data_IF_837151744218
#
_entry.id   IF_837151744218
#
_cell.length_a   1.000
_cell.length_b   1.000
_cell.length_c   1.000
_cell.angle_alpha   90.00
_cell.angle_beta   90.00
_cell.angle_gamma   90.00
#
_symmetry.space_group_name_H-M   'P 1'
#
loop_
_entity.id
_entity.type
_entity.pdbx_description
1 polymer ?
#
# COMPACT_ATOMS: atom_id res chain seq x y z
N UNK A 1 15.19 7.66 18.77
CA UNK A 1 14.94 5.85 17.92
C UNK A 1 14.46 6.07 17.05
N UNK A 2 15.92 5.59 16.23
CA UNK A 2 15.25 5.63 14.51
C UNK A 2 14.84 4.48 13.90
N UNK A 3 14.31 4.56 12.45
CA UNK A 3 13.74 3.60 11.53
C UNK A 3 14.75 3.14 10.49
N UNK A 4 15.22 1.61 10.60
CA UNK A 4 15.81 1.63 9.10
C UNK A 4 14.63 0.74 8.05
N UNK A 5 14.63 1.09 7.32
CA UNK A 5 14.03 0.09 6.41
C UNK A 5 14.73 -0.12 4.80
N UNK A 6 15.12 -1.49 5.21
CA UNK A 6 16.54 -2.34 3.64
C UNK A 6 14.97 -3.21 2.93
N UNK A 7 14.98 -2.67 2.05
CA UNK A 7 14.26 -3.63 0.81
C UNK A 7 15.05 -4.93 0.03
N UNK A 8 14.83 -5.78 0.18
CA UNK A 8 15.45 -7.23 -0.26
C UNK A 8 15.01 -7.65 -1.57
N UNK A 9 15.43 -7.74 -2.79
CA UNK A 9 14.57 -8.37 -3.80
C UNK A 9 15.01 -9.69 -3.86
N UNK A 10 14.17 -11.06 -4.52
CA UNK A 10 14.17 -12.21 -4.94
C UNK A 10 13.56 -12.53 -5.66
N UNK A 11 14.14 -13.92 -6.38
CA UNK A 11 12.87 -14.84 -7.04
C UNK A 11 12.41 -16.24 -6.73
N UNK A 12 11.89 -16.48 -6.62
CA UNK A 12 11.40 -17.90 -6.53
C UNK A 12 11.16 -18.82 -8.01
N UNK A 13 12.06 -19.26 -7.86
CA UNK A 13 12.23 -20.00 -9.58
C UNK A 13 11.77 -21.50 -9.29
N UNK A 14 10.99 -22.06 -10.84
CA UNK A 14 10.70 -23.29 -10.30
C UNK A 14 12.28 -24.73 -10.30
N UNK A 15 13.37 -23.95 -10.92
CA UNK A 15 14.20 -25.05 -11.39
C UNK A 15 15.68 -24.03 -10.59
N UNK A 16 17.09 -24.58 -11.00
CA UNK A 16 17.93 -24.26 -10.40
C UNK A 16 17.93 -22.33 -10.67
N UNK A 17 18.16 -21.78 -9.01
CA UNK A 17 18.53 -20.33 -9.36
C UNK A 17 20.19 -19.95 -10.17
N UNK A 18 20.04 -19.01 -11.00
CA UNK A 18 21.50 -18.67 -11.77
C UNK A 18 22.44 -18.29 -10.60
N UNK A 19 23.66 -18.40 -11.18
CA UNK A 19 24.31 -18.18 -10.27
C UNK A 19 24.53 -16.80 -10.61
N UNK A 20 25.28 -15.37 -10.06
CA UNK A 20 25.42 -13.98 -10.68
C UNK A 20 25.03 -13.32 -9.60
N UNK A 21 25.42 -11.72 -9.84
CA UNK A 21 25.74 -10.97 -8.52
C UNK A 21 24.25 -9.38 -8.83
N UNK A 22 23.72 -10.35 -10.27
CA UNK A 22 23.12 -8.78 -10.53
C UNK A 22 21.57 -8.34 -8.93
N UNK A 23 22.18 -8.05 -7.72
CA UNK A 23 21.60 -7.70 -6.70
C UNK A 23 20.41 -6.58 -6.92
N UNK A 24 20.21 -5.75 -8.50
CA UNK A 24 19.38 -4.93 -8.19
C UNK A 24 17.89 -5.79 -8.59
N UNK A 25 17.87 -6.36 -9.47
CA UNK A 25 16.56 -7.26 -9.72
C UNK A 25 16.18 -8.21 -8.90
N UNK A 26 17.39 -8.44 -8.11
CA UNK A 26 17.04 -9.11 -6.69
C UNK A 26 18.06 -10.44 -6.98
N UNK A 27 18.35 -11.18 -5.74
CA UNK A 27 19.35 -12.58 -5.64
C UNK A 27 18.38 -13.24 -4.54
N UNK A 28 18.08 -14.72 -5.56
CA UNK A 28 18.49 -14.99 -6.18
C UNK A 28 18.02 -14.31 -7.55
N UNK A 29 18.34 -14.35 -8.87
CA UNK A 29 17.63 -13.50 -10.01
C UNK A 29 16.68 -14.52 -10.35
N UNK A 30 15.75 -14.31 -11.34
CA UNK A 30 14.85 -14.45 -11.60
C UNK A 30 15.33 -15.29 -13.26
N UNK A 31 14.79 -16.74 -13.17
CA UNK A 31 14.72 -17.26 -14.02
C UNK A 31 13.42 -17.74 -14.90
N UNK A 32 13.37 -18.04 -16.12
CA UNK A 32 11.75 -18.48 -16.85
C UNK A 32 11.28 -17.81 -16.33
N UNK A 33 9.66 -18.37 -15.61
CA UNK A 33 8.78 -18.06 -15.58
C UNK A 33 8.76 -17.71 -14.13
N UNK A 34 10.41 -17.74 -13.08
CA UNK A 34 9.78 -17.44 -12.28
C UNK A 34 9.21 -16.34 -11.24
N UNK A 35 8.88 -16.38 -10.00
CA UNK A 35 8.31 -15.55 -9.35
C UNK A 35 9.42 -14.60 -8.41
N UNK A 36 8.89 -13.46 -9.22
CA UNK A 36 9.60 -11.77 -8.09
C UNK A 36 9.09 -11.54 -6.68
N UNK A 37 9.55 -11.00 -6.24
CA UNK A 37 9.16 -10.32 -4.71
C UNK A 37 9.91 -9.51 -3.72
N UNK A 38 9.71 -8.75 -3.11
CA UNK A 38 10.59 -7.62 -2.84
C UNK A 38 10.24 -8.02 -1.33
N UNK A 39 10.74 -7.56 -0.35
CA UNK A 39 10.53 -7.94 0.99
C UNK A 39 11.68 -6.61 1.49
N UNK A 40 10.69 -5.60 2.53
CA UNK A 40 10.88 -4.59 3.43
C UNK A 40 10.53 -5.05 4.74
N UNK A 41 12.35 -4.61 5.02
CA UNK A 41 12.35 -5.17 6.68
C UNK A 41 12.87 -3.99 6.98
N UNK A 42 12.09 -3.72 8.59
CA UNK A 42 11.99 -2.38 9.09
C UNK A 42 12.47 -2.61 10.45
N UNK A 43 13.57 -1.86 10.74
CA UNK A 43 14.49 -2.65 12.16
C UNK A 43 14.25 -1.07 12.98
N UNK A 44 13.47 -0.95 14.21
CA UNK A 44 13.81 0.21 15.02
C UNK A 44 15.03 -0.11 15.90
N UNK A 45 16.22 0.88 16.39
CA UNK A 45 17.25 1.15 17.46
C UNK A 45 17.88 2.17 17.44
N UNK A 46 18.55 2.48 17.82
CA UNK A 46 20.06 3.45 18.83
C UNK A 46 21.09 3.96 16.98
N UNK A 47 21.44 4.38 17.21
CA UNK A 47 22.26 4.74 16.38
C UNK A 47 23.51 4.18 16.85
N UNK A 48 25.02 3.25 16.86
CA UNK A 48 25.77 2.97 17.44
C UNK A 48 26.82 4.26 17.43
N UNK A 49 27.17 4.84 18.12
CA UNK A 49 28.20 5.63 18.17
C UNK A 49 29.74 5.42 17.56
N UNK A 50 30.26 4.29 17.59
CA UNK A 50 31.41 4.48 16.86
C UNK A 50 31.34 3.71 15.27
N UNK A 51 30.19 3.24 14.84
CA UNK A 51 30.07 3.11 13.14
C UNK A 51 29.22 3.86 12.60
N UNK A 52 28.39 4.38 13.27
CA UNK A 52 27.15 5.39 12.62
C UNK A 52 26.34 4.36 12.32
N UNK A 53 25.85 2.86 12.81
CA UNK A 53 24.71 2.23 11.53
C UNK A 53 23.40 2.10 13.23
N UNK A 54 22.79 1.92 12.48
CA UNK A 54 21.75 1.03 13.18
C UNK A 54 22.06 0.05 13.06
N UNK A 55 21.74 -0.88 12.27
CA UNK A 55 22.78 -2.30 11.90
C UNK A 55 23.02 -2.30 10.33
N UNK A 56 23.80 -2.86 10.24
CA UNK A 56 24.55 -3.80 8.93
C UNK A 56 23.44 -4.36 7.88
N UNK A 57 22.99 -3.94 6.91
CA UNK A 57 22.06 -4.02 5.77
C UNK A 57 22.43 -5.15 4.99
N UNK A 58 23.60 -5.63 5.35
CA UNK A 58 24.20 -7.02 4.67
C UNK A 58 23.92 -7.92 5.53
N UNK A 59 23.60 -7.56 7.02
CA UNK A 59 23.25 -8.71 8.31
C UNK A 59 21.61 -8.87 7.46
N UNK A 60 20.64 -8.21 7.12
CA UNK A 60 19.75 -7.73 6.79
C UNK A 60 19.07 -8.92 5.46
N UNK A 61 19.93 -8.46 4.35
CA UNK A 61 20.17 -8.93 3.50
C UNK A 61 20.48 -10.93 3.35
N UNK A 62 21.52 -10.73 4.06
CA UNK A 62 22.00 -12.34 4.33
C UNK A 62 20.79 -13.10 5.06
N UNK A 63 20.08 -12.71 6.46
CA UNK A 63 18.79 -13.34 7.14
C UNK A 63 17.77 -13.27 6.03
N UNK A 64 17.22 -12.54 5.25
CA UNK A 64 16.28 -12.81 4.18
C UNK A 64 16.59 -13.58 3.36
N UNK A 65 17.95 -13.74 2.79
CA UNK A 65 18.03 -14.92 2.17
C UNK A 65 18.11 -16.35 2.40
N UNK A 66 18.85 -16.54 3.19
CA UNK A 66 19.04 -17.77 4.48
C UNK A 66 17.72 -18.05 5.14
N UNK A 67 17.35 -17.10 5.82
CA UNK A 67 16.13 -17.48 6.76
C UNK A 67 14.52 -17.03 5.96
N UNK A 68 14.52 -16.38 5.50
CA UNK A 68 12.93 -16.04 5.32
C UNK A 68 12.71 -16.36 3.70
N UNK A 69 13.51 -16.50 3.20
CA UNK A 69 13.34 -16.75 1.45
C UNK A 69 12.72 -18.06 1.45
N UNK A 70 13.61 -18.74 1.99
CA UNK A 70 12.92 -20.83 1.93
C UNK A 70 11.65 -20.93 2.70
N UNK A 71 11.22 -20.04 3.70
CA UNK A 71 9.88 -20.14 4.33
C UNK A 71 9.10 -19.88 2.89
N UNK A 72 9.58 -18.85 2.54
CA UNK A 72 7.92 -18.33 1.21
C UNK A 72 8.51 -19.25 0.10
N UNK A 73 9.83 -20.13 -0.04
CA UNK A 73 9.39 -21.41 -1.26
C UNK A 73 8.70 -22.25 -0.86
N UNK A 74 8.66 -22.60 0.85
CA UNK A 74 7.80 -23.57 1.04
C UNK A 74 6.51 -23.47 0.82
N UNK A 75 6.24 -21.85 1.18
CA UNK A 75 4.52 -21.23 1.56
C UNK A 75 4.02 -21.75 0.28
N UNK A 76 4.77 -20.90 -0.94
CA UNK A 76 4.25 -21.06 -2.57
C UNK A 76 4.25 -22.89 -3.00
N UNK A 77 5.04 -23.32 -2.58
CA UNK A 77 5.25 -24.82 -3.19
C UNK A 77 4.51 -25.77 -2.63
N UNK A 78 3.52 -25.51 -1.13
CA UNK A 78 2.36 -25.98 -0.32
C UNK A 78 1.16 -25.33 -0.50
N UNK A 79 1.33 -24.16 -1.69
CA UNK A 79 0.14 -23.47 -2.02
C UNK A 79 -0.45 -22.75 -0.47
N UNK A 80 0.26 -22.17 0.57
CA UNK A 80 -0.42 -21.22 1.42
C UNK A 80 -0.48 -19.97 0.98
N UNK A 81 -1.67 -19.54 2.02
CA UNK A 81 -1.83 -18.22 1.94
C UNK A 81 -0.65 -17.17 2.46
N UNK A 82 -0.11 -16.02 1.40
CA UNK A 82 1.08 -15.30 1.87
C UNK A 82 0.38 -14.77 3.30
N UNK A 83 -0.68 -14.43 4.00
CA UNK A 83 -0.91 -13.74 5.14
C UNK A 83 -0.45 -14.64 6.18
N UNK A 84 -0.43 -16.03 6.29
CA UNK A 84 0.30 -17.06 7.02
C UNK A 84 1.66 -16.97 6.93
N UNK A 85 2.47 -16.72 5.58
CA UNK A 85 3.62 -17.22 5.67
C UNK A 85 4.74 -15.70 6.52
N UNK A 86 3.52 -14.38 6.40
CA UNK A 86 4.18 -13.86 6.89
C UNK A 86 4.70 -13.70 9.02
N UNK A 87 3.61 -14.79 9.40
CA UNK A 87 4.26 -14.87 10.98
C UNK A 87 5.25 -15.71 11.28
N UNK A 88 5.53 -16.61 10.36
CA UNK A 88 6.92 -17.32 10.32
C UNK A 88 8.13 -16.43 9.92
N UNK A 89 8.17 -15.47 9.24
CA UNK A 89 8.84 -14.75 8.65
C UNK A 89 9.24 -14.06 9.42
N UNK A 90 8.35 -13.07 10.10
CA UNK A 90 8.62 -12.32 11.39
C UNK A 90 9.31 -13.00 12.53
N UNK A 91 8.72 -14.07 12.80
CA UNK A 91 9.43 -14.98 14.32
C UNK A 91 11.24 -15.18 13.82
N UNK A 92 11.30 -15.52 12.59
CA UNK A 92 12.54 -16.05 12.04
C UNK A 92 13.45 -15.04 12.04
N UNK A 93 12.69 -13.81 11.50
CA UNK A 93 13.95 -12.53 11.39
C UNK A 93 14.12 -11.80 12.60
N UNK A 94 12.99 -11.89 13.64
CA UNK A 94 13.02 -11.32 15.16
C UNK A 94 14.12 -12.33 15.99
N UNK A 95 14.18 -13.21 15.66
CA UNK A 95 15.51 -14.33 16.34
C UNK A 95 16.69 -14.33 15.57
N UNK A 96 16.53 -13.62 14.75
CA UNK A 96 18.23 -13.23 14.04
C UNK A 96 19.02 -12.42 14.10
N UNK A 97 17.91 -11.14 13.90
CA UNK A 97 18.52 -9.42 13.54
C UNK A 97 18.98 -9.44 15.09
N UNK A 98 19.97 -8.44 14.94
CA UNK A 98 20.73 -7.95 15.88
C UNK A 98 20.03 -6.75 16.39
N UNK A 99 19.71 -6.09 15.17
CA UNK A 99 18.59 -5.15 15.95
C UNK A 99 16.64 -5.06 16.14
N UNK A 100 16.05 -4.72 16.83
CA UNK A 100 14.78 -5.18 16.86
C UNK A 100 13.99 -5.08 15.48
N UNK A 101 13.21 -6.16 15.44
CA UNK A 101 12.76 -5.83 14.19
C UNK A 101 11.60 -5.04 14.39
N UNK A 102 10.50 -4.39 13.52
CA UNK A 102 9.44 -3.41 13.55
C UNK A 102 8.67 -4.02 12.96
N UNK A 103 8.82 -4.44 12.02
CA UNK A 103 8.23 -5.02 10.72
C UNK A 103 8.04 -5.47 9.60
N UNK A 104 7.64 -6.24 8.99
CA UNK A 104 7.59 -6.91 7.64
C UNK A 104 6.87 -6.56 6.60
N UNK A 105 7.40 -6.29 5.69
CA UNK A 105 6.53 -5.96 4.31
C UNK A 105 6.81 -6.72 2.57
N UNK A 106 5.88 -7.60 2.84
CA UNK A 106 6.19 -8.38 1.55
C UNK A 106 5.28 -7.41 0.03
N UNK A 107 5.73 -7.58 -0.47
CA UNK A 107 5.57 -6.75 -1.89
C UNK A 107 5.21 -7.62 -3.02
N UNK A 108 3.75 -8.24 -2.79
CA UNK A 108 4.12 -9.75 -4.07
C UNK A 108 3.64 -8.79 -5.72
N UNK A 109 3.51 -8.07 -6.06
CA UNK A 109 3.81 -6.75 -7.23
C UNK A 109 4.01 -5.61 -6.35
N UNK A 110 4.27 -4.81 -7.42
CA UNK A 110 4.58 -3.06 -7.56
C UNK A 110 3.18 -2.49 -6.84
N UNK A 111 1.97 -3.17 -6.89
CA UNK A 111 0.96 -2.44 -6.88
C UNK A 111 0.50 -2.79 -5.67
N UNK A 112 0.80 -3.97 -5.23
CA UNK A 112 0.01 -4.98 -3.76
C UNK A 112 1.38 -5.17 -2.97
N UNK A 113 0.88 -5.15 -1.53
CA UNK A 113 1.83 -5.65 -0.38
C UNK A 113 1.40 -5.80 0.53
N UNK A 114 1.84 -6.78 1.43
CA UNK A 114 0.98 -6.70 2.76
C UNK A 114 2.24 -6.66 3.91
N UNK A 115 1.58 -6.12 5.20
CA UNK A 115 2.71 -6.02 6.19
C UNK A 115 1.86 -6.36 7.97
N UNK A 116 2.75 -7.52 8.42
CA UNK A 116 3.00 -7.76 9.45
C UNK A 116 4.37 -6.31 10.62
N UNK A 117 3.38 -6.36 11.59
CA UNK A 117 3.97 -5.87 12.46
C UNK A 117 4.61 -6.57 13.60
N UNK A 118 5.88 -6.62 13.92
CA UNK A 118 6.81 -7.69 14.78
C UNK A 118 5.60 -8.12 16.05
N UNK A 119 5.87 -6.88 16.63
CA UNK A 119 4.41 -7.04 18.26
C UNK A 119 2.90 -7.29 18.12
N UNK A 120 2.58 -7.66 17.03
CA UNK A 120 1.03 -7.80 16.38
C UNK A 120 1.07 -8.58 15.53
N UNK A 121 1.68 -10.69 15.10
CA UNK A 121 1.79 -11.04 14.22
C UNK A 121 0.56 -11.91 14.40
N UNK A 122 -0.89 -11.47 14.96
CA UNK A 122 -2.83 -11.66 14.70
C UNK A 122 -3.10 -10.83 13.41
N UNK A 123 -2.59 -9.79 13.18
CA UNK A 123 -2.91 -9.08 12.19
C UNK A 123 -2.23 -8.90 11.04
N UNK A 124 -2.29 -8.66 9.86
CA UNK A 124 -2.16 -8.08 8.74
C UNK A 124 -2.25 -6.90 8.49
N UNK A 125 -1.87 -6.18 7.47
CA UNK A 125 -2.03 -4.95 6.61
C UNK A 125 -2.02 -5.13 5.27
N UNK A 126 -3.20 -5.38 4.41
CA UNK A 126 -3.34 -5.47 2.71
C UNK A 126 -3.35 -4.21 2.21
N UNK A 127 -2.31 -3.88 1.48
CA UNK A 127 -3.02 -2.57 0.90
C UNK A 127 -2.74 -2.91 -1.21
N UNK A 128 -3.41 -1.98 -1.55
CA UNK A 128 -3.48 -2.54 -3.26
C UNK A 128 -3.48 -0.86 -3.82
N UNK A 129 -3.33 -0.73 -4.88
CA UNK A 129 -3.32 0.76 -5.87
C UNK A 129 -4.59 0.25 -6.77
N UNK A 130 -5.18 1.14 -7.17
CA UNK A 130 -6.29 1.03 -8.08
C UNK A 130 -6.18 2.59 -8.66
N UNK A 131 -6.42 2.76 -9.89
CA UNK A 131 -6.41 3.66 -10.49
C UNK A 131 -7.75 4.20 -11.45
N UNK A 132 -7.75 5.31 -11.06
CA UNK A 132 -9.21 6.05 -12.30
C UNK A 132 -9.20 7.35 -12.69
N UNK A 133 -9.71 7.72 -13.85
CA UNK A 133 -9.29 9.03 -14.48
C UNK A 133 -10.70 9.90 -14.70
N UNK A 134 -10.72 10.60 -13.85
CA UNK A 134 -11.17 12.13 -13.81
C UNK A 134 -10.71 13.15 -14.06
N UNK A 135 -11.92 13.90 -14.10
CA UNK A 135 -11.68 15.38 -14.80
C UNK A 135 -12.38 16.39 -13.18
N UNK A 136 -12.08 17.80 -13.11
CA UNK A 136 -12.38 18.37 -12.03
C UNK A 136 -12.29 19.64 -12.32
N UNK A 137 -12.83 20.74 -11.11
CA UNK A 137 -12.41 22.20 -11.56
C UNK A 137 -12.54 22.43 -9.73
N UNK A 138 -11.64 23.35 -9.07
CA UNK A 138 -11.29 23.69 -7.96
C UNK A 138 -11.91 25.06 -8.10
N UNK A 139 -13.46 25.39 -7.54
CA UNK A 139 -14.28 26.35 -7.43
C UNK A 139 -15.28 26.38 -6.07
N UNK A 140 -14.84 27.65 -5.61
CA UNK A 140 -15.88 27.71 -4.28
C UNK A 140 -16.70 28.86 -4.61
N UNK A 141 -17.87 28.33 -4.47
CA UNK A 141 -19.10 29.29 -4.42
C UNK A 141 -19.16 30.30 -3.60
N UNK A 142 -18.93 30.52 -2.56
CA UNK A 142 -18.41 31.31 -1.28
C UNK A 142 -17.11 32.39 -1.44
N UNK A 143 -16.29 31.95 -2.74
CA UNK A 143 -15.29 33.43 -3.20
C UNK A 143 -15.73 33.65 -3.67
N UNK A 144 -15.64 34.84 -4.40
CA UNK A 144 -15.41 35.87 -5.71
C UNK A 144 -14.53 35.05 -6.97
N UNK A 145 -14.91 35.31 -7.64
CA UNK A 145 -14.12 34.98 -9.53
C UNK A 145 -12.66 35.08 -8.73
N UNK A 146 -12.09 36.42 -8.92
CA UNK A 146 -10.81 36.84 -8.57
C UNK A 146 -10.49 36.00 -7.38
N UNK A 147 -10.70 35.77 -6.11
CA UNK A 147 -10.06 34.81 -5.26
C UNK A 147 -10.43 33.72 -5.91
N UNK A 148 -11.09 32.90 -5.89
CA UNK A 148 -11.18 31.94 -6.70
C UNK A 148 -9.70 31.48 -7.61
N UNK A 149 -9.65 32.30 -8.55
CA UNK A 149 -8.33 32.54 -9.52
C UNK A 149 -7.11 32.33 -9.08
N UNK A 150 -7.13 33.66 -7.70
CA UNK A 150 -5.59 33.74 -6.66
C UNK A 150 -5.24 32.65 -6.39
N UNK A 151 -6.84 32.17 -6.02
CA UNK A 151 -5.86 30.63 -4.98
C UNK A 151 -5.91 29.48 -5.52
N UNK A 152 -6.58 29.25 -6.62
CA UNK A 152 -6.83 27.79 -7.18
C UNK A 152 -6.06 28.37 -8.66
N UNK A 153 -5.85 29.00 -8.98
CA UNK A 153 -4.91 29.29 -10.09
C UNK A 153 -5.38 28.31 -11.35
N UNK A 154 -4.50 27.58 -12.09
CA UNK A 154 -4.67 26.45 -12.79
C UNK A 154 -6.03 25.73 -12.97
N UNK A 155 -6.09 24.92 -11.31
CA UNK A 155 -6.93 24.57 -11.11
C UNK A 155 -8.26 24.73 -11.11
N UNK A 156 -8.59 26.35 -11.49
CA UNK A 156 -9.60 26.75 -11.56
C UNK A 156 -10.21 27.27 -12.93
N UNK A 157 -9.85 26.49 -14.08
CA UNK A 157 -9.77 26.50 -15.17
C UNK A 157 -11.58 26.70 -15.50
N UNK A 158 -12.08 27.27 -16.00
CA UNK A 158 -13.67 27.02 -16.37
C UNK A 158 -14.26 25.97 -17.00
N UNK A 159 -13.13 25.19 -17.91
CA UNK A 159 -13.35 24.11 -18.50
C UNK A 159 -13.03 22.81 -17.63
N UNK A 160 -12.36 22.60 -16.51
CA UNK A 160 -11.92 21.98 -15.38
C UNK A 160 -10.73 21.36 -16.15
N UNK A 161 -10.00 20.42 -15.85
CA UNK A 161 -8.87 19.97 -16.18
C UNK A 161 -8.76 18.37 -15.61
N UNK A 162 -8.11 17.22 -15.56
CA UNK A 162 -8.24 15.68 -15.15
C UNK A 162 -6.67 15.57 -15.14
N UNK A 163 -6.27 14.17 -13.96
CA UNK A 163 -5.96 13.89 -13.49
C UNK A 163 -5.78 11.70 -13.60
N UNK A 164 -5.46 11.11 -14.02
CA UNK A 164 -4.96 9.81 -13.89
C UNK A 164 -4.66 9.58 -12.09
N UNK A 165 -5.59 9.60 -11.41
CA UNK A 165 -5.65 9.12 -9.65
C UNK A 165 -5.08 8.22 -9.31
N UNK A 166 -4.32 7.60 -8.68
CA UNK A 166 -4.17 6.41 -7.95
C UNK A 166 -4.76 6.61 -6.32
N UNK A 167 -5.88 5.31 -6.24
CA UNK A 167 -6.30 5.09 -4.89
C UNK A 167 -5.82 4.28 -4.22
N UNK A 168 -5.14 4.27 -3.05
CA UNK A 168 -4.69 3.06 -2.06
C UNK A 168 -5.37 2.77 -0.96
N UNK A 169 -6.35 1.86 -0.98
CA UNK A 169 -6.98 1.20 0.97
C UNK A 169 -5.80 0.47 1.49
N UNK A 170 -5.67 1.01 2.28
CA UNK A 170 -4.86 0.02 3.70
C UNK A 170 -5.88 -0.59 4.31
N UNK A 171 -5.99 -1.85 4.83
CA UNK A 171 -6.99 -2.47 5.36
C UNK A 171 -6.41 -3.71 6.41
N UNK A 172 -6.45 -3.52 7.72
CA UNK A 172 -6.22 -4.25 8.80
C UNK A 172 -6.80 -5.64 9.12
N UNK A 173 -6.20 -6.27 9.12
CA UNK A 173 -7.13 -8.07 8.61
C UNK A 173 -6.54 -8.92 9.88
N UNK A 174 -7.11 -9.67 10.67
CA UNK A 174 -6.43 -10.71 11.75
C UNK A 174 -6.18 -12.17 10.50
N UNK A 175 -5.36 -12.84 10.51
CA UNK A 175 -4.88 -13.73 10.14
C UNK A 175 -5.69 -14.83 10.25
N UNK A 176 -6.44 -14.82 11.40
CA UNK A 176 -6.97 -16.10 11.51
C UNK A 176 -8.47 -16.62 11.41
N UNK A 177 -8.81 -15.05 10.91
CA UNK A 177 -10.25 -15.47 10.75
C UNK A 177 -10.78 -16.50 9.72
N UNK A 178 -12.23 -17.01 9.81
CA UNK A 178 -12.92 -17.71 9.46
C UNK A 178 -14.10 -17.03 9.18
N UNK A 179 -14.49 -16.41 8.08
CA UNK A 179 -14.15 -16.28 6.61
C UNK A 179 -12.91 -15.35 6.72
N UNK A 180 -12.17 -15.51 5.94
CA UNK A 180 -10.55 -14.59 6.06
C UNK A 180 -11.23 -13.29 4.74
N UNK A 181 -10.66 -12.03 4.79
CA UNK A 181 -10.74 -11.06 4.51
C UNK A 181 -9.36 -11.26 3.22
N UNK A 182 -9.86 -11.47 1.92
CA UNK A 182 -8.78 -11.76 0.61
C UNK A 182 -8.65 -10.28 -0.09
N UNK A 183 -7.53 -10.73 -0.80
CA UNK A 183 -7.66 -9.02 -1.92
C UNK A 183 -8.46 -9.52 -2.59
N UNK A 184 -9.13 -10.39 -3.01
CA UNK A 184 -10.19 -10.11 -3.92
C UNK A 184 -11.42 -9.32 -3.50
N UNK A 185 -11.90 -9.49 -1.99
CA UNK A 185 -12.49 -8.64 -1.38
C UNK A 185 -12.31 -7.10 -1.19
N UNK A 186 -11.00 -7.01 -0.87
CA UNK A 186 -10.22 -5.58 -1.06
C UNK A 186 -10.46 -4.97 -2.76
N UNK A 187 -10.43 -6.06 -3.39
CA UNK A 187 -10.40 -5.49 -5.23
C UNK A 187 -12.15 -5.00 -6.02
N UNK A 188 -12.70 -6.33 -5.20
CA UNK A 188 -14.26 -5.91 -5.55
C UNK A 188 -14.70 -4.73 -4.44
N UNK A 189 -14.72 -4.92 -3.29
CA UNK A 189 -15.28 -3.52 -2.77
C UNK A 189 -14.94 -2.25 -3.54
N UNK A 190 -13.40 -2.15 -3.91
CA UNK A 190 -12.23 -0.80 -3.94
C UNK A 190 -13.57 -0.55 -5.22
N UNK A 191 -13.53 -1.55 -6.24
CA UNK A 191 -14.00 -1.26 -7.75
C UNK A 191 -15.26 -0.66 -7.51
N UNK A 192 -16.12 -1.21 -6.81
CA UNK A 192 -17.94 -0.78 -6.49
C UNK A 192 -18.15 0.46 -5.63
N UNK A 193 -17.07 0.87 -4.76
CA UNK A 193 -17.26 1.66 -4.24
C UNK A 193 -16.85 3.15 -4.54
N UNK A 194 -15.67 2.94 -5.30
CA UNK A 194 -14.35 3.81 -5.62
C UNK A 194 -14.59 4.01 -6.91
N UNK A 195 -13.58 3.03 -8.02
CA UNK A 195 -13.23 3.03 -9.36
C UNK A 195 -14.54 3.42 -10.10
N UNK A 196 -15.45 2.22 -10.24
CA UNK A 196 -16.92 2.82 -10.70
C UNK A 196 -17.52 3.70 -10.91
N UNK A 197 -17.16 4.34 -9.55
CA UNK A 197 -17.92 5.94 -9.23
C UNK A 197 -17.45 6.89 -9.57
N UNK A 198 -16.00 6.72 -9.58
CA UNK A 198 -15.18 8.12 -10.29
C UNK A 198 -14.69 8.39 -11.66
N UNK A 199 -14.32 6.93 -12.04
CA UNK A 199 -13.63 6.36 -12.99
C UNK A 199 -14.43 7.01 -14.44
N UNK A 200 -13.60 7.71 -15.45
CA UNK A 200 -14.71 8.46 -16.81
C UNK A 200 -15.58 9.51 -16.71
N UNK A 201 -15.38 10.23 -15.06
CA UNK A 201 -16.11 11.37 -14.58
C UNK A 201 -15.53 12.37 -14.81
N UNK A 202 -16.26 13.25 -15.03
CA UNK A 202 -16.24 14.69 -14.27
C UNK A 202 -16.57 14.84 -12.64
N UNK A 203 -16.02 14.93 -11.91
CA UNK A 203 -16.50 15.12 -10.34
C UNK A 203 -17.12 15.56 -10.16
N UNK A 204 -17.25 17.24 -10.47
CA UNK A 204 -17.81 17.94 -9.76
C UNK A 204 -19.19 17.59 -10.38
N UNK A 205 -19.17 17.33 -11.63
CA UNK A 205 -20.37 17.54 -13.04
C UNK A 205 -21.17 16.23 -12.79
N UNK A 206 -20.72 15.03 -12.66
CA UNK A 206 -21.09 13.39 -12.64
C UNK A 206 -21.68 12.81 -11.06
N UNK A 207 -21.07 13.35 -9.93
CA UNK A 207 -20.88 13.02 -8.70
C UNK A 207 -21.52 13.87 -7.73
N UNK A 208 -22.35 13.25 -6.70
CA UNK A 208 -23.09 13.59 -5.63
C UNK A 208 -21.44 13.94 -4.52
N UNK A 209 -21.07 13.12 -4.53
CA UNK A 209 -19.83 13.47 -3.61
C UNK A 209 -19.07 14.66 -3.95
N UNK A 210 -19.21 15.16 -4.91
CA UNK A 210 -17.88 16.46 -5.09
C UNK A 210 -19.06 17.95 -5.91
N UNK A 211 -20.67 17.61 -6.26
CA UNK A 211 -21.30 18.19 -6.37
C UNK A 211 -22.01 20.05 -5.31
N UNK A 212 -21.09 20.53 -5.79
CA UNK A 212 -21.53 21.26 -4.18
C UNK A 212 -23.25 21.94 -3.90
N UNK A 213 -23.83 22.35 -5.30
CA UNK A 213 -25.03 22.07 -5.50
C UNK A 213 -25.93 20.73 -5.26
N UNK A 214 -25.46 19.33 -4.59
CA UNK A 214 -26.10 18.42 -4.12
C UNK A 214 -25.61 18.40 -2.70
N UNK A 215 -24.94 19.26 -2.21
CA UNK A 215 -24.31 18.69 -1.02
C UNK A 215 -22.70 18.29 -0.89
N UNK A 216 -22.12 18.21 -1.61
CA UNK A 216 -21.06 17.46 -2.00
C UNK A 216 -20.06 18.78 -1.21
N UNK A 217 -18.69 18.02 -1.24
CA UNK A 217 -17.37 19.29 -1.23
C UNK A 217 -16.38 19.00 -2.28
N UNK A 218 -15.20 20.07 -2.51
CA UNK A 218 -14.65 20.19 -3.41
C UNK A 218 -13.96 18.90 -4.22
N UNK A 219 -13.41 18.87 -4.98
CA UNK A 219 -12.70 17.64 -5.24
C UNK A 219 -11.11 17.47 -5.02
N UNK A 220 -10.54 18.65 -4.01
CA UNK A 220 -9.48 19.09 -3.57
C UNK A 220 -8.97 16.67 -3.38
N UNK A 221 -7.46 16.95 -3.77
CA UNK A 221 -6.91 15.98 -3.37
C UNK A 221 -7.49 14.93 -1.85
N UNK A 222 -7.04 16.15 -0.85
CA UNK A 222 -7.25 15.75 0.41
C UNK A 222 -9.05 14.98 0.77
N UNK A 223 -10.01 16.44 -0.28
CA UNK A 223 -11.46 15.78 0.10
C UNK A 223 -11.32 14.18 -0.75
N UNK A 224 -11.00 14.18 -1.72
CA UNK A 224 -10.88 12.58 -2.77
C UNK A 224 -10.37 11.74 -1.90
N UNK A 225 -9.45 11.76 -0.92
CA UNK A 225 -8.82 10.95 0.29
C UNK A 225 -10.11 10.80 0.88
N UNK A 226 -10.63 11.64 1.83
CA UNK A 226 -11.86 11.45 2.87
C UNK A 226 -12.70 10.55 2.22
N UNK A 227 -13.02 11.36 0.84
CA UNK A 227 -14.70 10.42 0.87
C UNK A 227 -14.07 9.16 0.13
N UNK A 228 -13.04 8.92 -0.35
CA UNK A 228 -12.89 7.12 -0.80
C UNK A 228 -13.07 6.20 0.65
N UNK A 229 -12.46 7.24 1.78
CA UNK A 229 -12.36 6.36 3.25
C UNK A 229 -13.50 6.36 3.53
N UNK A 230 -14.51 7.18 3.55
CA UNK A 230 -16.01 7.05 3.88
C UNK A 230 -17.05 6.30 3.44
N UNK A 231 -16.57 6.19 1.63
CA UNK A 231 -17.06 5.28 0.61
C UNK A 231 -16.44 3.93 1.06
N UNK A 232 -15.60 3.29 1.10
CA UNK A 232 -14.76 2.38 1.77
C UNK A 232 -15.12 1.46 3.57
N UNK A 233 -15.15 2.20 4.43
CA UNK A 233 -15.51 2.55 5.60
C UNK A 233 -15.95 1.33 5.84
N UNK A 234 -17.57 1.83 5.54
CA UNK A 234 -18.73 0.91 6.42
C UNK A 234 -18.85 -0.43 5.62
N UNK A 235 -18.74 -0.64 3.96
CA UNK A 235 -18.34 -1.10 3.78
C UNK A 235 -18.01 -2.34 4.01
N UNK A 236 -15.92 -2.25 4.21
CA UNK A 236 -15.02 -2.71 5.11
C UNK A 236 -15.59 -3.65 5.83
N UNK A 237 -16.13 -2.65 7.09
CA UNK A 237 -16.54 -2.96 8.54
C UNK A 237 -17.40 -3.94 8.02
N UNK A 238 -18.21 -4.46 7.48
CA UNK A 238 -19.41 -5.14 7.44
C UNK A 238 -19.33 -6.51 6.96
N UNK A 239 -17.91 -6.62 6.50
CA UNK A 239 -17.59 -7.64 6.04
C UNK A 239 -17.30 -8.97 7.32
N UNK A 240 -17.76 -10.17 7.12
CA UNK A 240 -17.48 -11.23 7.70
C UNK A 240 -16.58 -11.40 8.58
N UNK A 241 -15.11 -11.46 8.35
CA UNK A 241 -14.41 -11.41 8.58
C UNK A 241 -13.65 -10.16 9.76
N UNK A 242 -14.33 -9.15 10.01
CA UNK A 242 -14.63 -8.05 10.46
C UNK A 242 -12.95 -7.51 10.42
N UNK A 243 -12.95 -6.94 9.04
CA UNK A 243 -11.79 -6.08 8.93
C UNK A 243 -11.77 -4.51 9.52
N UNK A 244 -10.79 -3.70 9.77
CA UNK A 244 -10.68 -2.40 9.45
C UNK A 244 -9.93 -1.67 8.55
N UNK A 245 -10.52 -0.59 7.72
CA UNK A 245 -9.58 0.24 7.38
C UNK A 245 -9.18 1.83 7.79
N UNK A 246 -8.07 1.75 7.77
CA UNK A 246 -6.58 2.38 8.43
C UNK A 246 -6.52 3.72 7.72
N UNK A 247 -6.35 3.77 6.32
CA UNK A 247 -6.26 5.05 5.85
C UNK A 247 -6.45 4.65 4.40
N UNK A 248 -6.75 5.70 3.63
CA UNK A 248 -6.83 5.52 2.12
C UNK A 248 -6.03 6.71 1.90
N UNK A 249 -4.74 6.47 0.62
CA UNK A 249 -3.95 7.72 0.33
C UNK A 249 -4.54 7.91 -1.17
N UNK A 250 -4.29 8.81 -1.71
CA UNK A 250 -4.61 9.10 -3.27
C UNK A 250 -4.00 9.68 -3.87
N UNK A 251 -3.66 9.48 -5.06
CA UNK A 251 -2.09 10.29 -5.65
C UNK A 251 -2.94 10.74 -6.77
N UNK A 252 -3.07 12.69 -6.89
CA UNK A 252 -3.65 13.61 -7.89
C UNK A 252 -2.30 13.04 -9.00
N UNK A 253 -0.84 13.11 -8.45
CA UNK A 253 0.00 13.33 -9.94
C UNK A 253 1.21 11.97 -8.75
N UNK A 254 2.11 11.98 -9.44
CA UNK A 254 3.68 11.44 -9.03
C UNK A 254 4.30 11.98 -8.13
N UNK A 255 3.69 13.54 -8.10
CA UNK A 255 4.17 14.48 -6.73
C UNK A 255 3.54 14.59 -5.83
N UNK A 256 2.08 15.01 -5.86
CA UNK A 256 0.82 15.34 -4.93
C UNK A 256 0.24 13.91 -4.77
N UNK A 257 0.14 13.99 -3.64
CA UNK A 257 -0.82 12.91 -2.86
C UNK A 257 -1.23 13.17 -1.50
N UNK A 258 -2.76 13.06 -1.09
CA UNK A 258 -3.07 13.18 0.57
C UNK A 258 -3.23 11.61 1.03
N UNK A 259 -3.39 12.07 2.43
CA UNK A 259 -3.57 10.48 3.24
C UNK A 259 -4.87 10.56 4.26
N UNK A 260 -5.52 10.33 4.17
CA UNK A 260 -6.82 10.21 4.94
C UNK A 260 -6.98 9.17 5.88
N UNK A 261 -6.54 9.57 7.16
CA UNK A 261 -6.46 8.34 8.61
C UNK A 261 -7.43 8.10 9.04
N UNK A 262 -7.79 6.92 9.50
CA UNK A 262 -8.81 5.80 9.86
C UNK A 262 -8.85 6.03 10.96
#
# INVERSE_FOLDING_TARGET
MHLLTRSVRFAINDGPSPAGSNGYAGNPPISGFGRWFELLVTCRGKIDQKTGYLIDIKTVDAHVRRDAVPLIQSSIASGDDPFRTLAPVVAVLSGRLPAALERVRLRLTPYHDIEMASNQTTHALIRQRFDFSAAHRLHSPALSDAENQKLYGKCNNPRGHGHNYVVQPVVKVRIDAVPAFSLRDLESITDDAVVKRFDHKHLNEDTDDFSIERGGVLPSVENIARICFERLAPVIAAHPASPSLERVTVWETDRTSATYPG
#
